data_IF_588973297656
#
_entry.id   IF_588973297656
#
_cell.length_a   1.000
_cell.length_b   1.000
_cell.length_c   1.000
_cell.angle_alpha   90.00
_cell.angle_beta   90.00
_cell.angle_gamma   90.00
#
_symmetry.space_group_name_H-M   'P 1'
#
loop_
_entity.id
_entity.type
_entity.pdbx_description
1 polymer ?
#
# COMPACT_ATOMS: atom_id res chain seq x y z
N UNK A 1 -2.65 8.48 18.09
CA UNK A 1 -3.51 8.20 17.31
C UNK A 1 -2.31 7.06 16.09
N UNK A 2 -2.35 6.05 15.83
CA UNK A 2 -1.37 5.53 14.92
C UNK A 2 -1.49 6.29 13.41
N UNK A 3 -0.71 6.56 12.99
CA UNK A 3 -0.67 6.86 11.22
C UNK A 3 -0.14 6.20 10.59
N UNK A 4 -0.44 5.81 9.24
CA UNK A 4 -0.09 5.08 8.53
C UNK A 4 0.11 5.48 6.82
N UNK A 5 0.95 4.98 6.37
CA UNK A 5 1.18 5.19 5.22
C UNK A 5 1.49 4.00 3.73
N UNK A 6 0.34 3.88 3.15
CA UNK A 6 0.26 2.67 1.96
C UNK A 6 0.62 3.15 0.60
N UNK A 7 1.61 2.46 -0.40
CA UNK A 7 1.67 3.14 -1.47
C UNK A 7 1.08 2.23 -2.42
N UNK A 8 0.09 2.28 -3.31
CA UNK A 8 -0.17 1.83 -4.44
C UNK A 8 0.47 2.16 -5.91
N UNK A 9 1.78 1.00 -5.96
CA UNK A 9 2.38 1.13 -7.11
C UNK A 9 1.79 0.51 -8.18
N UNK A 10 1.37 1.67 -9.20
CA UNK A 10 0.57 1.27 -10.81
C UNK A 10 1.81 1.04 -11.39
N UNK A 11 2.04 0.00 -12.55
CA UNK A 11 2.93 -0.06 -13.74
C UNK A 11 2.39 0.25 -15.33
N UNK A 12 3.07 0.46 -16.11
CA UNK A 12 2.27 1.00 -17.47
C UNK A 12 1.57 0.30 -18.11
N UNK A 13 1.53 -1.30 -17.71
CA UNK A 13 0.16 -1.91 -17.81
C UNK A 13 -0.91 -1.94 -17.01
N UNK A 14 -0.75 -1.07 -15.93
CA UNK A 14 -1.97 -0.74 -15.61
C UNK A 14 -1.85 -2.13 -13.79
N UNK A 15 -0.93 -2.64 -14.01
CA UNK A 15 -1.00 -3.80 -12.67
C UNK A 15 -0.73 -2.76 -11.70
N UNK A 16 -1.11 -3.22 -10.44
CA UNK A 16 -0.72 -2.76 -9.11
C UNK A 16 0.27 -3.95 -8.55
N UNK A 17 1.13 -3.30 -7.78
CA UNK A 17 2.18 -4.23 -6.97
C UNK A 17 1.16 -4.05 -5.03
N UNK A 18 0.99 -5.75 -4.62
CA UNK A 18 0.26 -6.12 -3.50
C UNK A 18 1.13 -6.41 -2.68
N UNK A 19 0.99 -6.36 -1.34
CA UNK A 19 1.80 -7.64 -0.19
C UNK A 19 1.09 -8.27 0.09
N UNK A 20 1.31 -9.52 0.23
CA UNK A 20 0.46 -10.76 1.34
C UNK A 20 1.06 -10.42 2.72
N UNK A 21 -0.18 -9.57 3.21
CA UNK A 21 0.82 -10.11 4.75
C UNK A 21 0.67 -11.23 5.65
N UNK A 22 2.10 -11.36 6.38
CA UNK A 22 2.14 -12.05 6.67
C UNK A 22 0.75 -12.77 8.29
N UNK A 23 1.24 -14.21 8.25
CA UNK A 23 -0.39 -14.48 8.84
C UNK A 23 -0.04 -14.00 10.66
N UNK A 24 1.56 -14.09 11.13
CA UNK A 24 1.85 -13.49 11.94
C UNK A 24 1.58 -12.06 12.32
N UNK A 25 1.21 -11.57 11.67
CA UNK A 25 1.06 -9.88 12.07
C UNK A 25 -0.63 -9.85 13.02
N UNK A 26 -1.14 -9.04 13.80
CA UNK A 26 -1.60 -8.54 14.25
C UNK A 26 -3.15 -7.98 13.49
N UNK A 27 -2.47 -6.65 12.48
CA UNK A 27 -3.34 -5.94 11.77
C UNK A 27 -3.79 -6.71 10.80
N UNK A 28 -4.72 -7.50 10.27
CA UNK A 28 -5.56 -7.71 8.43
C UNK A 28 -4.58 -9.16 8.29
N UNK A 29 -3.71 -10.26 8.86
CA UNK A 29 -2.80 -11.04 8.76
C UNK A 29 -3.50 -11.68 7.24
N UNK A 30 -2.94 -11.97 6.59
CA UNK A 30 -3.29 -13.30 5.61
C UNK A 30 -4.18 -12.23 4.30
N UNK A 31 -3.60 -11.03 4.39
CA UNK A 31 -4.74 -10.23 3.53
C UNK A 31 -3.77 -9.59 2.67
N UNK A 32 -3.79 -9.30 0.76
CA UNK A 32 -3.12 -8.26 0.15
C UNK A 32 -3.44 -6.88 0.55
N UNK A 33 -2.31 -6.24 0.54
CA UNK A 33 -2.41 -4.93 1.24
C UNK A 33 -1.67 -4.03 0.46
N UNK A 34 -1.72 -2.18 0.23
CA UNK A 34 -0.83 -2.14 -0.16
C UNK A 34 0.82 -1.37 0.79
N UNK A 35 1.41 -1.46 -0.10
CA UNK A 35 2.99 -0.90 0.25
C UNK A 35 2.67 -0.21 1.42
N UNK A 36 3.52 -0.13 2.69
CA UNK A 36 4.03 0.47 3.17
C UNK A 36 3.70 0.55 4.82
N UNK A 37 3.78 1.05 6.01
CA UNK A 37 4.09 1.06 7.05
C UNK A 37 3.27 2.27 8.13
N UNK A 38 4.03 2.44 9.38
CA UNK A 38 3.60 3.30 10.19
C UNK A 38 4.54 4.69 10.10
N UNK A 39 3.57 5.71 10.30
CA UNK A 39 4.75 7.62 10.10
C UNK A 39 5.06 7.59 11.66
N UNK A 40 6.42 8.01 11.64
CA UNK A 40 7.37 8.02 12.68
C UNK A 40 6.77 9.18 13.41
N UNK A 41 7.06 9.39 15.11
CA UNK A 41 6.97 10.86 15.46
C UNK A 41 7.64 11.63 14.94
N UNK A 42 6.84 12.67 14.34
CA UNK A 42 7.75 13.99 13.87
C UNK A 42 7.83 13.87 12.28
N UNK A 43 7.70 12.61 11.67
CA UNK A 43 7.82 12.43 9.95
C UNK A 43 7.00 12.91 9.35
N UNK A 44 6.95 13.63 8.36
CA UNK A 44 5.82 13.98 7.36
C UNK A 44 5.20 12.91 6.73
N UNK A 45 3.86 12.40 6.43
CA UNK A 45 3.82 11.61 5.27
C UNK A 45 4.24 11.33 4.43
N UNK A 46 4.85 12.61 3.20
CA UNK A 46 5.61 11.89 2.71
C UNK A 46 7.12 11.41 3.04
N UNK A 47 7.91 11.53 3.52
CA UNK A 47 8.90 11.30 4.36
C UNK A 47 8.68 9.78 4.74
N UNK A 48 7.70 9.00 4.96
CA UNK A 48 7.83 8.08 5.37
C UNK A 48 7.32 7.11 4.41
N UNK A 49 6.01 7.48 3.82
CA UNK A 49 6.13 6.99 2.18
C UNK A 49 6.68 6.49 1.45
N UNK A 50 8.10 7.89 1.29
CA UNK A 50 9.44 6.94 0.60
C UNK A 50 10.34 6.28 1.24
N UNK A 51 10.25 6.72 2.61
CA UNK A 51 11.17 5.67 3.50
C UNK A 51 10.88 4.41 3.78
N UNK A 52 8.90 3.74 3.58
CA UNK A 52 8.64 2.59 4.28
C UNK A 52 8.39 1.45 2.75
N UNK A 53 7.98 2.74 1.35
CA UNK A 53 8.85 1.66 0.16
C UNK A 53 9.82 1.62 0.01
N UNK A 54 10.83 2.24 0.12
CA UNK A 54 12.63 2.00 -0.08
C UNK A 54 12.92 0.76 0.76
N UNK A 55 12.42 0.77 2.34
CA UNK A 55 12.80 -0.12 3.24
C UNK A 55 12.18 -2.00 2.78
N UNK A 56 11.18 -1.78 2.09
CA UNK A 56 9.87 -2.87 1.72
C UNK A 56 10.22 -3.52 0.79
N UNK A 57 10.16 -2.88 -0.08
CA UNK A 57 10.42 -3.37 -1.44
C UNK A 57 11.44 -2.39 -2.32
N UNK A 58 12.23 -1.82 -2.31
CA UNK A 58 13.50 -1.32 -3.00
C UNK A 58 13.52 0.07 -3.67
N UNK A 59 12.18 0.18 -3.38
CA UNK A 59 11.50 1.32 -4.69
C UNK A 59 11.58 2.60 -3.68
N UNK A 60 11.76 3.68 -4.32
CA UNK A 60 11.54 5.46 -4.45
C UNK A 60 10.35 6.14 -4.98
N UNK A 61 9.29 6.26 -4.49
CA UNK A 61 8.16 7.11 -4.93
C UNK A 61 8.52 8.21 -5.74
N UNK A 62 8.51 8.75 -6.83
CA UNK A 62 8.98 9.70 -8.33
C UNK A 62 7.74 10.77 -8.28
N UNK A 63 6.50 10.14 -8.46
CA UNK A 63 5.64 10.52 -8.71
C UNK A 63 4.17 9.77 -8.23
N UNK A 64 3.47 10.76 -7.36
CA UNK A 64 2.40 9.91 -6.23
C UNK A 64 1.51 10.82 -5.69
N UNK A 65 0.29 10.20 -5.89
CA UNK A 65 -0.58 11.27 -5.06
C UNK A 65 -1.46 10.91 -4.20
N UNK A 66 -1.93 11.35 -2.87
CA UNK A 66 -2.64 11.09 -2.11
C UNK A 66 -4.26 10.79 -2.38
N UNK A 67 -5.08 9.49 -2.01
CA UNK A 67 -6.10 9.49 -2.88
C UNK A 67 -7.17 9.03 -1.66
N UNK A 68 -6.64 8.28 -0.75
CA UNK A 68 -7.91 8.43 0.52
C UNK A 68 -6.90 8.76 1.74
N UNK A 69 -7.48 9.51 2.66
CA UNK A 69 -7.16 9.39 3.59
C UNK A 69 -8.52 8.63 4.96
N UNK A 70 -8.66 7.53 5.64
CA UNK A 70 -9.81 7.06 6.80
C UNK A 70 -8.90 6.06 7.66
N UNK A 71 -10.10 6.51 8.87
CA UNK A 71 -9.86 5.67 9.84
C UNK A 71 -9.79 4.55 10.04
N UNK A 72 -9.18 3.49 10.16
CA UNK A 72 -8.95 1.86 10.64
C UNK A 72 -10.87 1.50 10.45
N UNK A 73 -11.25 0.60 10.00
CA UNK A 73 -12.63 0.31 10.36
C UNK A 73 -13.32 -0.88 11.40
N UNK A 74 -12.10 -1.59 11.59
CA UNK A 74 -12.34 -2.09 12.63
C UNK A 74 -11.66 -2.17 13.98
N UNK A 75 -11.40 -0.63 14.39
CA UNK A 75 -10.46 -0.45 15.64
C UNK A 75 -10.37 -1.37 16.86
N UNK A 76 -11.76 -2.20 17.28
CA UNK A 76 -11.50 -2.67 18.01
C UNK A 76 -10.37 -3.88 18.39
N UNK A 77 -10.23 -4.47 16.59
CA UNK A 77 -10.20 -5.75 16.20
C UNK A 77 -8.25 -5.88 16.09
N UNK A 78 -8.45 -4.54 15.29
CA UNK A 78 -6.86 -4.05 14.79
C UNK A 78 -6.22 -3.09 14.90
N UNK A 79 -6.80 -2.17 16.15
CA UNK A 79 -6.59 -0.87 16.92
C UNK A 79 -6.82 0.61 15.80
N UNK A 80 -7.12 1.50 16.83
CA UNK A 80 -7.01 2.68 16.08
C UNK A 80 -6.08 3.11 15.17
N UNK A 81 -6.47 3.77 13.96
CA UNK A 81 -5.47 4.20 13.37
C UNK A 81 -5.94 5.02 12.12
N UNK A 82 -5.28 5.94 11.48
CA UNK A 82 -5.82 6.80 10.18
C UNK A 82 -4.37 6.26 9.64
N UNK A 83 -5.64 6.02 8.48
CA UNK A 83 -4.50 5.53 7.27
C UNK A 83 -4.75 6.37 5.48
N UNK A 84 -3.60 6.47 5.09
CA UNK A 84 -2.98 7.28 4.09
C UNK A 84 -2.92 6.58 3.38
N UNK A 85 -3.47 6.47 1.65
CA UNK A 85 -3.37 6.03 1.08
C UNK A 85 -2.69 6.65 -0.73
N UNK A 86 -1.47 6.35 -1.06
CA UNK A 86 -1.10 7.18 -2.35
C UNK A 86 -1.36 6.02 -3.41
N UNK A 87 -1.54 6.74 -4.59
CA UNK A 87 -0.98 6.12 -6.20
C UNK A 87 0.12 6.18 -6.54
N UNK A 88 1.42 5.54 -6.70
CA UNK A 88 2.23 6.12 -7.31
C UNK A 88 3.04 5.57 -8.54
N UNK A 89 2.42 6.63 -9.46
CA UNK A 89 2.59 6.03 -10.93
C UNK A 89 3.84 6.09 -11.50
N UNK A 90 5.10 6.46 -11.13
CA UNK A 90 6.70 6.58 -10.98
C UNK A 90 7.81 6.46 -9.83
N UNK A 91 8.60 5.53 -10.10
CA UNK A 91 9.89 5.53 -9.15
C UNK A 91 11.10 5.33 -9.69
N UNK A 92 11.94 5.06 -8.62
CA UNK A 92 13.53 5.04 -9.05
C UNK A 92 13.39 3.27 -8.06
N UNK A 93 14.75 2.82 -8.59
CA UNK A 93 15.29 1.60 -7.80
C UNK A 93 15.14 0.17 -8.25
N UNK A 94 14.41 -0.03 -10.01
CA UNK A 94 14.86 -1.25 -10.83
C UNK A 94 13.30 -2.05 -10.30
N UNK A 95 13.62 -3.57 -10.23
CA UNK A 95 12.16 -4.45 -9.77
C UNK A 95 12.16 -3.97 -8.33
N UNK A 96 10.81 -4.09 -7.93
CA UNK A 96 10.69 -4.94 -6.56
C UNK A 96 11.13 -5.90 -6.05
N UNK A 97 11.50 -5.73 -4.72
CA UNK A 97 11.93 -6.92 -4.01
C UNK A 97 11.14 -7.46 -2.76
N UNK A 98 11.09 -8.48 -2.15
CA UNK A 98 10.59 -8.57 -0.90
C UNK A 98 11.60 -8.32 0.14
N UNK A 99 12.31 -7.07 0.86
CA UNK A 99 13.13 -7.04 1.77
C UNK A 99 12.84 -7.66 2.72
N UNK A 100 11.34 -7.46 3.23
CA UNK A 100 10.85 -7.84 4.85
C UNK A 100 10.14 -9.31 4.75
N UNK A 101 10.30 -9.29 6.20
CA UNK A 101 9.60 -10.40 6.23
C UNK A 101 8.01 -10.43 6.93
N UNK A 102 7.56 -9.21 7.04
CA UNK A 102 5.99 -8.33 7.24
C UNK A 102 5.30 -9.06 5.88
N UNK A 103 5.86 -9.50 4.98
CA UNK A 103 4.68 -9.69 3.69
C UNK A 103 5.33 -11.33 3.11
N UNK A 104 4.93 -11.97 2.86
CA UNK A 104 4.89 -13.81 2.76
C UNK A 104 5.23 -13.73 0.60
N UNK A 105 4.74 -13.04 0.48
CA UNK A 105 4.87 -12.52 -0.99
C UNK A 105 4.29 -10.71 -1.37
N UNK A 106 5.36 -10.57 -2.89
CA UNK A 106 4.26 -9.87 -3.04
C UNK A 106 4.20 -9.87 -4.61
N UNK A 107 3.27 -9.15 -5.00
CA UNK A 107 3.10 -9.53 -6.81
C UNK A 107 2.35 -8.73 -7.41
N UNK A 108 2.47 -8.52 -8.85
CA UNK A 108 1.85 -7.63 -8.99
C UNK A 108 0.51 -8.38 -10.14
N UNK A 109 -0.59 -7.58 -9.76
CA UNK A 109 -2.00 -7.84 -10.12
C UNK A 109 -2.56 -6.96 -11.06
N UNK A 110 -3.16 -7.37 -12.35
CA UNK A 110 -4.37 -6.35 -13.20
C UNK A 110 -5.27 -6.26 -12.48
N UNK A 111 -5.77 -5.02 -12.83
CA UNK A 111 -7.52 -4.46 -11.96
C UNK A 111 -8.77 -5.50 -12.06
N UNK A 112 -8.28 -6.63 -12.95
CA UNK A 112 -9.52 -7.59 -12.98
C UNK A 112 -9.04 -9.14 -11.84
N UNK A 113 -7.73 -9.05 -12.10
CA UNK A 113 -7.32 -9.86 -10.88
C UNK A 113 -7.64 -9.45 -9.63
N UNK A 114 -7.41 -8.30 -9.34
CA UNK A 114 -7.54 -7.37 -8.48
C UNK A 114 -8.88 -7.77 -7.55
N UNK A 115 -9.88 -7.65 -8.68
CA UNK A 115 -11.47 -7.31 -8.33
C UNK A 115 -11.74 -8.88 -7.59
N UNK A 116 -10.99 -10.34 -8.34
CA UNK A 116 -11.47 -11.69 -8.11
C UNK A 116 -10.91 -11.76 -6.61
N UNK A 117 -10.15 -11.07 -5.98
CA UNK A 117 -9.64 -11.43 -4.10
C UNK A 117 -10.35 -11.05 -3.12
N UNK A 118 -10.35 -12.08 -2.60
CA UNK A 118 -11.33 -12.15 -1.07
C UNK A 118 -11.09 -11.25 -0.24
N UNK A 119 -9.49 -11.37 -0.31
CA UNK A 119 -8.87 -10.75 0.79
C UNK A 119 -8.16 -9.46 0.69
N UNK A 120 -8.64 -8.37 0.44
CA UNK A 120 -7.75 -7.00 0.25
C UNK A 120 -8.42 -6.53 1.72
N UNK A 121 -7.59 -5.72 2.40
CA UNK A 121 -8.03 -4.68 3.50
C UNK A 121 -8.55 -3.82 2.98
N UNK A 122 -8.70 -3.46 1.76
CA UNK A 122 -9.38 -2.44 1.58
C UNK A 122 -10.02 -2.82 0.19
N UNK A 123 -11.46 -2.59 0.28
CA UNK A 123 -12.13 -3.41 -1.29
C UNK A 123 -12.00 -1.93 -2.35
N UNK A 124 -12.15 -1.16 -2.08
CA UNK A 124 -11.97 0.26 -2.22
C UNK A 124 -10.77 0.27 -3.54
N UNK A 125 -9.75 -0.60 -3.42
CA UNK A 125 -8.43 -0.26 -4.16
C UNK A 125 -8.75 0.20 -5.33
N UNK A 126 -9.09 -1.01 -6.18
CA UNK A 126 -9.39 -0.94 -7.76
C UNK A 126 -9.96 0.63 -7.69
N UNK A 127 -11.39 1.49 -7.43
CA UNK A 127 -11.63 2.44 -7.63
C UNK A 127 -10.87 3.07 -7.60
N UNK A 128 -10.00 3.71 -5.97
CA UNK A 128 -9.21 4.27 -5.92
C UNK A 128 -8.06 4.43 -7.12
N UNK A 129 -7.73 2.99 -8.00
CA UNK A 129 -6.80 3.34 -8.55
C UNK A 129 -7.35 4.09 -9.71
N UNK A 130 -8.45 3.18 -10.43
CA UNK A 130 -9.72 3.99 -11.65
C UNK A 130 -9.31 5.37 -11.54
N UNK A 131 -9.93 5.88 -10.74
CA UNK A 131 -9.95 7.38 -10.61
C UNK A 131 -8.50 8.24 -10.57
N UNK A 132 -7.30 8.18 -9.99
CA UNK A 132 -5.81 8.34 -10.27
C UNK A 132 -5.76 7.96 -11.50
N UNK A 133 -5.94 6.96 -12.39
CA UNK A 133 -5.56 6.70 -13.75
C UNK A 133 -6.00 7.95 -14.63
N UNK A 134 -7.75 7.94 -14.30
CA UNK A 134 -8.52 8.84 -15.07
C UNK A 134 -8.00 10.24 -14.94
N UNK A 135 -7.23 10.97 -13.69
CA UNK A 135 -6.96 12.00 -13.86
C UNK A 135 -5.45 12.29 -13.92
N UNK A 136 -4.75 11.37 -14.21
CA UNK A 136 -3.50 11.49 -14.71
C UNK A 136 -3.37 10.79 -16.11
#
# INVERSE_FOLDING_TARGET
MIETVSALFVDADRKVLLGLRAVWKQAWPGHWDAIGGRVEPGEALEQALLRECREEVGLTPTRYELVLSEAERFPERYGAALHHIYVVSAWEGGAAVNLVDEHDEIRWFGLDEMATLPNLTIPDLITLVRASLARG
#
